data_IF_592285598622
#
_entry.id   IF_592285598622
#
_cell.length_a   1.000
_cell.length_b   1.000
_cell.length_c   1.000
_cell.angle_alpha   90.00
_cell.angle_beta   90.00
_cell.angle_gamma   90.00
#
_symmetry.space_group_name_H-M   'P 1'
#
loop_
_entity.id
_entity.type
_entity.pdbx_description
1 polymer ?
#
# COMPACT_ATOMS: atom_id res chain seq x y z
N UNK A 1 -15.54 -28.01 52.91
CA UNK A 1 -16.36 -27.52 52.34
C UNK A 1 -16.70 -28.91 51.36
N UNK A 2 -17.56 -29.51 51.07
CA UNK A 2 -17.86 -29.70 49.91
C UNK A 2 -18.39 -29.56 49.10
N UNK A 3 -18.13 -29.25 47.98
CA UNK A 3 -18.66 -29.19 46.48
C UNK A 3 -18.88 -27.45 45.85
N UNK A 4 -18.65 -27.22 45.07
CA UNK A 4 -19.35 -25.88 44.30
C UNK A 4 -18.59 -25.06 43.99
N UNK A 5 -17.87 -24.72 42.89
CA UNK A 5 -18.55 -23.46 41.74
C UNK A 5 -18.04 -24.18 40.36
N UNK A 6 -19.21 -24.77 39.43
CA UNK A 6 -19.01 -24.93 38.29
C UNK A 6 -18.47 -24.02 37.44
N UNK A 7 -17.90 -24.47 36.49
CA UNK A 7 -17.64 -23.68 34.98
C UNK A 7 -17.66 -22.35 34.57
N UNK A 8 -16.12 -21.43 34.96
CA UNK A 8 -16.62 -20.17 33.81
C UNK A 8 -16.23 -20.72 32.24
N UNK A 9 -17.76 -20.94 32.18
CA UNK A 9 -17.96 -20.79 30.54
C UNK A 9 -17.90 -19.21 30.44
N UNK A 10 -16.99 -18.37 29.62
CA UNK A 10 -17.36 -17.99 28.69
C UNK A 10 -17.80 -17.72 27.40
N UNK A 11 -19.01 -17.39 28.18
CA UNK A 11 -20.40 -17.75 26.91
C UNK A 11 -19.31 -16.48 26.23
N UNK A 12 -19.61 -17.19 24.79
CA UNK A 12 -19.40 -16.09 23.69
C UNK A 12 -20.36 -15.14 23.70
N UNK A 13 -19.65 -14.13 24.25
CA UNK A 13 -19.97 -12.77 24.13
C UNK A 13 -20.67 -12.45 22.34
N UNK A 14 -21.62 -13.11 22.04
CA UNK A 14 -22.25 -12.07 20.84
C UNK A 14 -21.55 -10.86 20.52
N UNK A 15 -20.79 -10.40 20.13
CA UNK A 15 -20.43 -9.58 19.63
C UNK A 15 -21.83 -8.60 19.19
N UNK A 16 -22.27 -7.60 19.21
CA UNK A 16 -23.39 -7.02 18.86
C UNK A 16 -23.82 -7.34 17.61
N UNK A 17 -24.67 -7.52 16.79
CA UNK A 17 -24.74 -8.08 15.17
C UNK A 17 -24.25 -6.57 14.06
N UNK A 18 -23.00 -6.44 14.03
CA UNK A 18 -23.10 -5.20 13.37
C UNK A 18 -23.91 -5.47 11.82
N UNK A 19 -24.89 -6.20 12.04
CA UNK A 19 -25.38 -6.23 10.53
C UNK A 19 -26.58 -5.39 10.12
N UNK A 20 -26.49 -4.44 11.00
CA UNK A 20 -27.29 -2.88 10.78
C UNK A 20 -27.15 -2.04 9.91
N UNK A 21 -25.76 -2.00 9.96
CA UNK A 21 -24.87 -0.69 8.81
C UNK A 21 -25.03 -1.24 7.43
N UNK A 22 -26.61 -0.52 7.09
CA UNK A 22 -27.08 -0.93 5.80
C UNK A 22 -25.51 -0.41 4.70
N UNK A 23 -26.14 -1.51 3.91
CA UNK A 23 -25.63 -1.23 2.40
C UNK A 23 -25.60 -0.14 1.81
N UNK A 24 -26.62 0.89 2.45
CA UNK A 24 -26.99 2.22 1.91
C UNK A 24 -25.33 2.65 2.13
N UNK A 25 -25.04 3.12 3.91
CA UNK A 25 -23.96 3.27 4.26
C UNK A 25 -22.85 2.78 3.20
N UNK A 26 -22.45 2.06 2.89
CA UNK A 26 -21.14 1.12 2.06
C UNK A 26 -21.12 1.51 0.80
N UNK A 27 -22.58 1.85 0.10
CA UNK A 27 -22.15 2.12 -1.16
C UNK A 27 -21.97 3.44 -1.34
N UNK A 28 -23.25 4.20 -0.33
CA UNK A 28 -22.50 5.75 -0.38
C UNK A 28 -20.90 5.70 -0.35
N UNK A 29 -20.07 5.51 0.87
CA UNK A 29 -19.09 5.73 1.10
C UNK A 29 -18.06 5.21 -0.51
N UNK A 30 -18.32 3.84 -1.20
CA UNK A 30 -18.03 3.47 -2.25
C UNK A 30 -17.92 4.44 -3.42
N UNK A 31 -19.41 4.92 -3.51
CA UNK A 31 -19.25 6.17 -4.30
C UNK A 31 -18.77 7.30 -4.40
N UNK A 32 -18.69 8.03 -2.98
CA UNK A 32 -17.75 9.13 -2.86
C UNK A 32 -16.13 8.87 -3.41
N UNK A 33 -15.70 7.43 -2.73
CA UNK A 33 -14.48 7.27 -2.95
C UNK A 33 -14.52 6.92 -5.03
N UNK A 34 -15.17 6.50 -5.17
CA UNK A 34 -15.17 6.45 -6.91
C UNK A 34 -15.07 7.60 -7.26
N UNK A 35 -15.62 8.70 -6.87
CA UNK A 35 -15.86 10.10 -7.63
C UNK A 35 -14.07 10.97 -7.29
N UNK A 36 -13.61 10.87 -6.04
CA UNK A 36 -12.74 11.10 -5.79
C UNK A 36 -11.63 10.24 -4.86
N UNK A 37 -10.61 9.39 -5.21
CA UNK A 37 -9.87 8.67 -4.64
C UNK A 37 -9.11 9.43 -3.23
N UNK A 38 -8.78 10.72 -3.65
CA UNK A 38 -8.26 11.78 -2.71
C UNK A 38 -8.30 11.99 -1.96
N UNK A 39 -10.06 12.28 -1.20
CA UNK A 39 -10.48 12.69 -0.36
C UNK A 39 -10.22 11.79 1.69
N UNK A 40 -9.47 13.02 2.29
CA UNK A 40 -9.33 12.36 3.80
C UNK A 40 -10.03 11.60 4.36
N UNK A 41 -10.38 10.73 5.08
CA UNK A 41 -11.43 10.41 5.95
C UNK A 41 -12.28 11.56 6.49
N UNK A 42 -12.45 12.08 7.18
CA UNK A 42 -12.55 13.53 7.91
C UNK A 42 -13.72 13.82 6.31
N UNK A 43 -13.73 13.77 5.47
CA UNK A 43 -13.61 14.77 4.18
C UNK A 43 -14.77 13.35 4.15
N UNK A 44 -14.36 12.44 3.59
CA UNK A 44 -15.67 11.30 3.36
C UNK A 44 -16.58 11.24 4.35
N UNK A 45 -16.25 10.97 5.81
CA UNK A 45 -17.12 11.30 7.13
C UNK A 45 -18.29 12.25 7.08
N UNK A 46 -17.64 13.18 6.67
CA UNK A 46 -18.67 14.55 6.61
C UNK A 46 -19.46 14.73 5.13
N UNK A 47 -18.70 14.13 4.13
CA UNK A 47 -20.13 13.97 2.88
C UNK A 47 -21.25 13.02 3.25
N UNK A 48 -20.78 11.55 3.52
CA UNK A 48 -21.67 10.49 4.34
C UNK A 48 -22.24 10.97 5.26
N UNK A 49 -22.33 11.60 6.44
CA UNK A 49 -22.48 11.70 8.06
C UNK A 49 -22.53 10.36 8.64
N UNK A 50 -21.32 9.90 8.50
CA UNK A 50 -20.71 8.74 9.34
C UNK A 50 -19.47 9.13 10.17
N UNK A 51 -19.39 7.95 11.59
CA UNK A 51 -17.80 8.56 11.89
C UNK A 51 -16.27 8.08 11.22
N UNK A 52 -15.66 8.88 11.61
CA UNK A 52 -13.99 8.87 10.75
C UNK A 52 -13.20 6.96 11.14
N UNK A 53 -13.97 5.97 12.46
CA UNK A 53 -13.90 5.04 12.36
C UNK A 53 -14.26 4.21 10.99
N UNK A 54 -15.55 4.39 11.18
CA UNK A 54 -16.62 3.81 9.93
C UNK A 54 -16.33 3.55 8.70
N UNK A 55 -15.49 5.11 8.04
CA UNK A 55 -15.16 5.60 7.28
C UNK A 55 -13.76 4.47 6.89
N UNK A 56 -12.79 4.28 8.08
CA UNK A 56 -11.60 3.52 8.06
C UNK A 56 -12.27 2.29 7.98
N UNK A 57 -13.18 1.77 8.58
CA UNK A 57 -13.48 0.16 8.62
C UNK A 57 -13.90 -0.01 7.03
N UNK A 58 -14.41 0.54 6.63
CA UNK A 58 -15.18 0.16 5.00
C UNK A 58 -14.13 0.50 4.38
N UNK A 59 -12.60 1.53 4.43
CA UNK A 59 -12.21 1.85 3.00
C UNK A 59 -11.04 0.59 3.27
N UNK A 60 -10.92 -0.03 4.35
CA UNK A 60 -9.81 -1.07 4.95
C UNK A 60 -10.07 -2.45 4.53
N UNK A 61 -11.13 -2.68 5.16
CA UNK A 61 -11.42 -3.92 5.63
C UNK A 61 -12.58 -4.48 4.55
N UNK A 62 -13.44 -3.89 3.97
CA UNK A 62 -14.63 -4.26 3.08
C UNK A 62 -14.00 -3.39 1.49
N UNK A 63 -13.81 -2.36 1.63
CA UNK A 63 -12.90 -1.69 -0.15
C UNK A 63 -11.94 -2.21 0.01
N UNK A 64 -10.59 -2.42 0.83
CA UNK A 64 -9.25 -3.01 0.50
C UNK A 64 -9.15 -2.17 -0.42
N UNK A 65 -9.08 -0.51 0.03
CA UNK A 65 -8.57 0.19 -0.12
C UNK A 65 -6.96 0.85 -0.33
N UNK A 66 -5.95 0.80 -1.11
CA UNK A 66 -4.96 1.19 -0.96
C UNK A 66 -4.14 2.00 -1.77
N UNK A 67 -3.17 3.42 -1.40
CA UNK A 67 -2.55 3.88 -2.09
C UNK A 67 -1.34 2.85 -3.23
N UNK A 68 -1.07 3.03 -4.29
CA UNK A 68 0.14 2.56 -5.14
C UNK A 68 1.18 3.52 -5.41
N UNK A 69 2.27 3.15 -4.90
CA UNK A 69 3.23 4.10 -5.01
C UNK A 69 3.53 4.06 -6.68
N UNK A 70 3.53 5.65 -7.32
CA UNK A 70 4.10 5.36 -8.80
C UNK A 70 5.10 6.50 -9.09
N UNK A 71 6.68 5.65 -10.00
CA UNK A 71 7.50 6.51 -9.84
C UNK A 71 7.55 7.45 -10.92
N UNK A 72 7.03 8.07 -11.72
CA UNK A 72 6.51 8.93 -12.10
C UNK A 72 5.23 9.52 -12.79
N UNK A 73 4.76 10.74 -13.28
CA UNK A 73 3.92 11.36 -13.39
C UNK A 73 4.19 11.63 -14.84
N UNK A 74 3.12 10.95 -15.77
CA UNK A 74 3.33 10.99 -17.46
C UNK A 74 2.30 11.92 -17.93
N UNK A 75 3.39 12.63 -18.82
CA UNK A 75 2.31 13.81 -19.37
C UNK A 75 2.48 12.69 -20.36
N UNK A 76 0.97 13.40 -21.26
CA UNK A 76 0.32 12.91 -22.27
C UNK A 76 0.58 12.96 -23.41
N UNK A 77 1.86 13.21 -24.29
CA UNK A 77 2.92 12.70 -25.33
C UNK A 77 3.64 11.26 -24.57
N UNK A 78 4.29 11.46 -23.54
CA UNK A 78 4.87 10.16 -22.94
C UNK A 78 4.03 8.99 -23.08
N UNK A 79 2.78 9.25 -23.14
CA UNK A 79 1.64 7.89 -22.63
C UNK A 79 1.41 7.71 -23.95
N UNK A 80 1.62 8.09 -24.97
CA UNK A 80 0.97 7.92 -26.79
C UNK A 80 2.16 7.26 -26.87
N UNK A 81 3.65 8.33 -26.95
CA UNK A 81 4.81 6.67 -27.00
C UNK A 81 5.03 5.90 -26.45
N UNK A 82 4.26 5.63 -25.13
CA UNK A 82 4.15 4.33 -24.59
C UNK A 82 3.28 3.06 -25.27
N UNK A 83 1.81 3.76 -25.70
CA UNK A 83 1.21 3.15 -26.18
C UNK A 83 1.46 2.64 -28.16
N UNK A 84 2.33 3.39 -28.11
CA UNK A 84 2.39 3.41 -29.64
C UNK A 84 3.90 2.72 -29.75
N UNK A 85 4.60 2.21 -28.88
CA UNK A 85 5.85 1.34 -28.61
C UNK A 85 5.10 0.08 -28.48
N UNK A 86 4.09 -0.21 -27.47
CA UNK A 86 3.54 -1.56 -27.02
C UNK A 86 2.73 -1.85 -28.58
N UNK A 87 2.42 -1.35 -28.87
CA UNK A 87 1.66 -1.89 -30.25
C UNK A 87 2.79 -2.52 -31.57
N UNK A 88 3.87 -1.75 -31.55
CA UNK A 88 4.92 -2.42 -32.61
C UNK A 88 6.10 -3.80 -31.68
N UNK A 89 5.74 -3.91 -30.77
CA UNK A 89 6.22 -5.44 -30.32
C UNK A 89 5.80 -6.28 -30.83
N UNK A 90 6.34 -7.11 -31.27
CA UNK A 90 5.93 -7.96 -32.17
C UNK A 90 6.67 -9.57 -31.53
N UNK A 91 6.53 -10.51 -30.99
CA UNK A 91 6.45 -11.77 -30.31
C UNK A 91 7.82 -11.99 -30.55
N UNK A 92 8.38 -11.93 -32.27
CA UNK A 92 9.67 -12.35 -32.85
C UNK A 92 10.66 -11.56 -32.04
N UNK A 93 10.19 -10.22 -31.70
CA UNK A 93 11.47 -9.43 -31.21
C UNK A 93 12.23 -9.54 -29.61
N UNK A 94 11.66 -11.01 -28.67
CA UNK A 94 11.42 -11.20 -27.79
C UNK A 94 13.31 -12.29 -27.62
N UNK A 95 12.64 -13.16 -28.72
CA UNK A 95 14.24 -13.79 -28.77
C UNK A 95 15.29 -13.06 -28.93
N UNK A 96 15.50 -12.08 -29.46
CA UNK A 96 16.61 -11.46 -29.90
C UNK A 96 17.44 -10.71 -29.09
N UNK A 97 16.63 -10.20 -27.88
CA UNK A 97 16.24 -8.76 -27.58
C UNK A 97 17.68 -9.55 -25.95
N UNK A 98 18.12 -8.78 -25.83
CA UNK A 98 19.11 -9.16 -24.58
C UNK A 98 18.83 -7.34 -23.48
N UNK A 99 18.40 -7.77 -22.26
CA UNK A 99 18.13 -6.15 -21.37
C UNK A 99 19.02 -6.25 -20.22
N UNK A 100 19.57 -5.10 -19.80
CA UNK A 100 20.64 -5.23 -18.70
C UNK A 100 20.00 -3.94 -17.98
N UNK A 101 20.02 -3.87 -16.68
CA UNK A 101 19.97 -2.89 -15.66
C UNK A 101 20.59 -2.77 -15.01
N UNK A 102 20.96 -1.75 -14.37
CA UNK A 102 21.84 -1.32 -12.98
C UNK A 102 20.95 -0.97 -12.21
N UNK A 103 21.11 -2.06 -10.99
CA UNK A 103 20.62 -1.75 -9.74
C UNK A 103 21.22 -1.66 -8.34
N UNK A 104 21.08 -0.56 -7.89
CA UNK A 104 22.10 -0.56 -6.76
C UNK A 104 22.05 -1.07 -5.36
N UNK A 105 23.02 -1.80 -4.89
CA UNK A 105 22.79 -2.72 -3.80
C UNK A 105 23.27 -2.06 -2.66
N UNK A 106 22.57 -1.87 -1.19
CA UNK A 106 22.80 -0.96 -0.16
C UNK A 106 24.22 -1.91 0.35
N UNK A 107 25.12 -1.56 0.47
CA UNK A 107 26.27 -2.19 1.04
C UNK A 107 26.35 -2.15 2.79
N UNK A 108 26.17 -3.09 3.40
CA UNK A 108 25.45 -3.58 4.91
C UNK A 108 26.48 -4.10 5.77
N UNK A 109 27.29 -2.27 6.52
CA UNK A 109 28.28 -2.99 7.55
C UNK A 109 27.62 -2.98 8.52
N UNK A 110 27.98 -3.85 9.01
CA UNK A 110 27.50 -4.53 10.46
C UNK A 110 27.82 -3.71 11.73
N UNK A 111 29.73 -3.16 11.31
CA UNK A 111 29.90 -1.82 12.83
C UNK A 111 29.61 -1.06 13.08
N UNK A 112 28.80 0.16 11.95
CA UNK A 112 28.40 1.24 12.13
C UNK A 112 27.18 1.22 12.81
N UNK A 113 26.67 0.22 12.76
CA UNK A 113 25.00 0.35 13.75
C UNK A 113 24.67 0.21 15.16
N UNK A 114 26.05 0.02 15.85
CA UNK A 114 26.04 0.23 17.27
C UNK A 114 25.83 1.46 17.93
N UNK A 115 25.84 2.56 17.32
CA UNK A 115 25.52 3.50 18.12
C UNK A 115 24.30 4.79 17.94
N UNK A 116 23.54 4.17 16.84
CA UNK A 116 22.08 5.49 16.16
C UNK A 116 20.56 4.11 15.60
N UNK A 117 19.44 4.98 16.33
CA UNK A 117 18.19 3.89 16.05
C UNK A 117 18.05 4.95 14.54
N UNK A 118 18.91 5.44 13.23
CA UNK A 118 18.11 6.06 12.29
C UNK A 118 17.96 5.46 10.82
N UNK A 119 17.25 4.36 10.38
CA UNK A 119 17.73 3.48 8.72
C UNK A 119 17.56 4.87 8.03
N UNK A 120 17.04 5.49 8.03
CA UNK A 120 17.12 6.53 6.91
C UNK A 120 18.10 7.52 6.71
N UNK A 121 19.00 7.77 7.71
CA UNK A 121 20.35 8.49 7.36
C UNK A 121 21.71 8.15 6.42
N UNK A 122 21.52 6.35 6.95
CA UNK A 122 22.01 5.79 5.92
C UNK A 122 22.08 5.49 4.61
N UNK A 123 21.02 5.58 4.29
CA UNK A 123 20.86 5.86 3.23
C UNK A 123 21.02 6.62 1.78
N UNK A 124 20.71 7.97 2.47
CA UNK A 124 21.22 9.10 1.98
C UNK A 124 22.51 9.70 1.87
N UNK A 125 23.74 9.16 3.06
CA UNK A 125 24.81 8.94 3.30
C UNK A 125 25.61 8.25 2.42
N UNK A 126 25.29 6.87 2.14
CA UNK A 126 25.62 6.14 1.34
C UNK A 126 25.60 6.74 -0.18
N UNK A 127 24.58 7.21 -0.98
CA UNK A 127 24.47 7.92 -2.03
C UNK A 127 25.34 9.00 -2.00
N UNK A 128 25.55 9.51 -1.43
CA UNK A 128 26.77 11.21 -1.36
C UNK A 128 28.13 10.15 -1.09
N UNK A 129 28.10 9.46 -0.71
CA UNK A 129 29.67 9.33 -0.32
C UNK A 129 30.62 8.48 -0.96
N UNK A 130 29.49 7.35 -2.23
CA UNK A 130 30.21 6.56 -3.00
C UNK A 130 30.30 5.53 -2.50
N UNK A 131 29.72 4.67 -1.31
CA UNK A 131 29.93 3.49 -1.13
C UNK A 131 29.21 2.57 -1.32
N UNK A 132 28.44 2.57 -2.36
CA UNK A 132 27.72 1.48 -2.95
C UNK A 132 28.59 0.72 -4.27
N UNK A 133 28.21 -0.44 -4.23
CA UNK A 133 28.41 -1.60 -5.25
C UNK A 133 27.40 -1.58 -6.41
N UNK A 134 27.86 -0.88 -7.44
CA UNK A 134 27.15 -1.14 -8.76
C UNK A 134 27.11 -2.87 -9.01
N UNK A 135 25.69 -2.84 -9.54
CA UNK A 135 25.65 -4.32 -10.06
C UNK A 135 24.91 -4.56 -11.22
N UNK A 136 25.46 -4.95 -12.20
CA UNK A 136 24.64 -5.00 -13.57
C UNK A 136 24.45 -6.10 -13.95
N UNK A 137 22.98 -6.80 -14.28
CA UNK A 137 21.87 -7.62 -14.04
C UNK A 137 22.12 -8.38 -16.02
N UNK A 138 22.33 -8.79 -16.34
CA UNK A 138 21.93 -9.03 -17.84
C UNK A 138 20.74 -10.30 -18.06
#
# INVERSE_FOLDING_TARGET
FKEGRMSCDNESKQSRPCTSWSDNMFNRVEKVVLEDRRLSMENIASKVGISVGSVHTILHEDLRMSSRWVPQMLVDNHKQAMLTRDEGMNGTLFSSVVTMDETWMPFFNPETKRDFPVVKTDFYRSVHSGHGIKVSTL
#
